data_IF_041046108335
#
_entry.id   IF_041046108335
#
_cell.length_a   1.000
_cell.length_b   1.000
_cell.length_c   1.000
_cell.angle_alpha   90.00
_cell.angle_beta   90.00
_cell.angle_gamma   90.00
#
_symmetry.space_group_name_H-M   'P 1'
#
loop_
_entity.id
_entity.type
_entity.pdbx_description
1 polymer ?
#
# COMPACT_ATOMS: atom_id res chain seq x y z
N UNK A 1 -35.58 -32.14 21.49
CA UNK A 1 -36.07 -30.44 22.73
C UNK A 1 -34.32 -30.05 22.57
N UNK A 2 -34.04 -29.51 21.90
CA UNK A 2 -32.57 -29.17 21.47
C UNK A 2 -32.68 -27.51 20.56
N UNK A 3 -32.26 -26.61 20.77
CA UNK A 3 -32.84 -25.01 20.79
C UNK A 3 -31.82 -24.86 19.55
N UNK A 4 -32.41 -24.16 18.68
CA UNK A 4 -31.80 -23.50 17.51
C UNK A 4 -30.77 -22.13 17.93
N UNK A 5 -30.31 -22.32 17.64
CA UNK A 5 -29.10 -20.82 17.49
C UNK A 5 -28.92 -20.53 16.27
N UNK A 6 -30.30 -19.38 15.78
CA UNK A 6 -29.99 -18.74 15.02
C UNK A 6 -29.18 -17.19 15.31
N UNK A 7 -27.79 -17.49 14.28
CA UNK A 7 -26.92 -16.11 14.38
C UNK A 7 -26.87 -15.63 13.04
N UNK A 8 -28.86 -14.54 13.26
CA UNK A 8 -28.40 -13.86 11.79
C UNK A 8 -27.41 -12.82 12.44
N UNK A 9 -25.71 -13.05 11.75
CA UNK A 9 -24.77 -11.95 11.68
C UNK A 9 -25.62 -10.75 10.34
N UNK A 10 -26.51 -10.08 10.19
CA UNK A 10 -26.06 -8.99 9.68
C UNK A 10 -24.87 -8.94 9.27
N UNK A 11 -23.91 -9.41 8.17
CA UNK A 11 -22.93 -8.45 7.63
C UNK A 11 -23.37 -7.44 6.85
N UNK A 12 -23.31 -6.40 6.95
CA UNK A 12 -23.29 -5.33 6.21
C UNK A 12 -21.94 -5.39 5.19
N UNK A 13 -22.37 -6.38 3.90
CA UNK A 13 -21.39 -6.04 3.10
C UNK A 13 -21.33 -4.79 2.04
N UNK A 14 -20.52 -4.30 2.75
CA UNK A 14 -20.08 -2.56 2.03
C UNK A 14 -18.45 -2.83 1.60
N UNK A 15 -18.64 -3.17 0.42
CA UNK A 15 -16.52 -3.01 -0.51
C UNK A 15 -15.45 -3.08 0.16
N UNK A 16 -15.06 -3.89 0.44
CA UNK A 16 -13.65 -4.19 0.32
C UNK A 16 -13.71 -4.84 -1.03
N UNK A 17 -13.41 -4.00 -2.59
CA UNK A 17 -13.01 -4.40 -3.64
C UNK A 17 -11.90 -3.92 -3.95
N UNK A 18 -10.92 -3.99 -3.76
CA UNK A 18 -9.71 -4.14 -4.73
C UNK A 18 -8.84 -4.99 -4.77
N UNK A 19 -8.59 -5.69 -6.16
CA UNK A 19 -8.32 -7.05 -6.10
C UNK A 19 -9.02 -7.89 -6.55
N UNK A 20 -10.05 -7.43 -7.47
CA UNK A 20 -11.20 -8.35 -8.43
C UNK A 20 -10.22 -8.39 -9.44
N UNK A 21 -9.44 -9.02 -9.75
CA UNK A 21 -8.78 -9.82 -10.68
C UNK A 21 -7.36 -9.72 -11.00
N UNK A 22 -6.81 -11.00 -10.25
CA UNK A 22 -5.58 -11.43 -10.37
C UNK A 22 -5.79 -12.89 -9.68
N UNK A 23 -5.88 -14.16 -10.64
CA UNK A 23 -5.55 -14.39 -12.23
C UNK A 23 -6.45 -15.67 -12.60
N UNK A 24 -6.65 -15.67 -14.16
CA UNK A 24 -7.23 -16.82 -14.86
C UNK A 24 -8.81 -16.52 -15.24
N UNK A 25 -9.01 -15.61 -16.31
CA UNK A 25 -10.29 -16.41 -16.82
C UNK A 25 -9.95 -15.41 -18.10
N UNK A 26 -9.25 -16.76 -19.17
CA UNK A 26 -9.41 -15.51 -20.62
C UNK A 26 -10.42 -14.72 -21.74
N UNK A 27 -11.52 -15.16 -21.10
CA UNK A 27 -12.49 -15.19 -21.59
C UNK A 27 -13.80 -13.81 -21.07
N UNK A 28 -13.25 -12.56 -20.54
CA UNK A 28 -14.22 -12.04 -20.20
C UNK A 28 -13.29 -10.35 -20.64
N UNK A 29 -13.84 -10.29 -21.79
CA UNK A 29 -13.48 -8.71 -22.04
C UNK A 29 -14.74 -7.78 -21.65
N UNK A 30 -14.41 -7.10 -20.69
CA UNK A 30 -14.78 -6.06 -20.33
C UNK A 30 -15.29 -5.57 -18.51
N UNK A 31 -14.00 -5.11 -18.34
CA UNK A 31 -14.72 -4.13 -17.10
C UNK A 31 -13.49 -3.46 -16.69
N UNK A 32 -13.17 -1.87 -17.13
CA UNK A 32 -12.02 -0.85 -16.25
C UNK A 32 -12.41 -1.13 -15.05
N UNK A 33 -10.53 -0.79 -14.26
CA UNK A 33 -11.08 -0.18 -12.51
C UNK A 33 -11.94 1.03 -12.61
N UNK A 34 -13.25 1.21 -12.60
CA UNK A 34 -13.72 1.97 -11.99
C UNK A 34 -12.95 2.00 -10.37
N UNK A 35 -12.70 3.28 -9.71
CA UNK A 35 -12.50 3.65 -8.73
C UNK A 35 -13.76 3.16 -7.70
N UNK A 36 -13.32 1.94 -6.80
CA UNK A 36 -14.54 1.56 -6.20
C UNK A 36 -14.84 2.00 -5.10
N UNK A 37 -15.32 3.28 -5.12
CA UNK A 37 -16.34 4.09 -4.47
C UNK A 37 -17.31 4.13 -4.91
N UNK A 38 -18.23 3.83 -4.53
CA UNK A 38 -20.03 4.27 -5.04
C UNK A 38 -19.95 5.51 -5.04
N UNK A 39 -21.23 6.00 -5.87
CA UNK A 39 -21.26 7.43 -6.11
C UNK A 39 -21.86 8.23 -5.40
N UNK A 40 -20.87 8.41 -3.99
CA UNK A 40 -21.28 9.16 -3.66
C UNK A 40 -21.35 10.86 -5.12
N UNK A 41 -22.44 11.49 -5.42
CA UNK A 41 -22.42 12.23 -5.99
C UNK A 41 -20.76 13.36 -6.11
N UNK A 42 -20.55 13.37 -6.88
CA UNK A 42 -19.32 14.57 -7.23
C UNK A 42 -20.19 15.77 -6.84
N UNK A 43 -19.49 16.50 -6.21
CA UNK A 43 -19.93 18.09 -5.66
C UNK A 43 -18.58 18.05 -5.83
N UNK A 44 -18.27 18.85 -7.31
CA UNK A 44 -17.89 19.76 -7.44
C UNK A 44 -16.61 20.82 -6.58
N UNK A 45 -15.45 21.08 -6.49
CA UNK A 45 -15.47 21.71 -5.47
C UNK A 45 -16.10 22.97 -5.41
N UNK A 46 -15.87 23.83 -4.31
CA UNK A 46 -16.81 25.00 -4.55
C UNK A 46 -16.49 25.92 -5.81
N UNK A 47 -17.50 26.70 -6.56
CA UNK A 47 -16.70 27.46 -7.74
C UNK A 47 -15.57 28.69 -7.06
N UNK A 48 -14.50 28.23 -7.51
CA UNK A 48 -13.08 29.88 -6.93
C UNK A 48 -13.95 30.67 -7.08
N UNK A 49 -13.34 31.28 -6.13
CA UNK A 49 -13.70 32.50 -5.90
C UNK A 49 -13.06 33.75 -7.05
N UNK A 50 -14.31 34.83 -7.05
CA UNK A 50 -13.60 35.67 -8.45
C UNK A 50 -11.97 36.12 -8.29
N UNK A 51 -10.84 35.98 -8.60
CA UNK A 51 -9.72 36.01 -8.34
C UNK A 51 -9.58 37.65 -9.31
N UNK A 52 -10.20 38.75 -9.01
CA UNK A 52 -10.28 39.62 -9.48
C UNK A 52 -8.95 40.62 -10.41
N UNK A 53 -7.81 39.59 -9.61
CA UNK A 53 -6.49 40.47 -9.83
C UNK A 53 -6.14 39.45 -11.31
N UNK A 54 -6.32 38.16 -11.67
CA UNK A 54 -5.72 37.14 -12.25
C UNK A 54 -7.04 36.84 -13.71
N UNK A 55 -8.19 37.10 -13.10
CA UNK A 55 -9.26 36.07 -13.66
C UNK A 55 -8.48 36.11 -15.15
N UNK A 56 -8.40 34.70 -15.60
CA UNK A 56 -8.66 34.26 -16.62
C UNK A 56 -9.79 34.10 -17.47
N UNK A 57 -9.76 33.82 -18.92
CA UNK A 57 -11.45 33.76 -19.35
C UNK A 57 -11.89 32.43 -18.75
N UNK A 58 -13.29 32.57 -19.13
CA UNK A 58 -13.97 31.43 -18.51
C UNK A 58 -13.85 30.10 -18.65
N UNK A 59 -13.00 29.85 -20.36
CA UNK A 59 -12.66 28.65 -20.83
C UNK A 59 -11.07 28.37 -20.77
N UNK A 60 -10.40 29.31 -20.12
CA UNK A 60 -9.08 29.09 -19.81
C UNK A 60 -9.03 28.21 -18.01
N UNK A 61 -9.91 29.14 -17.34
CA UNK A 61 -10.22 28.61 -16.10
C UNK A 61 -10.61 27.22 -15.91
N UNK A 62 -11.95 26.70 -16.99
CA UNK A 62 -12.09 25.32 -16.75
C UNK A 62 -11.20 24.17 -16.96
N UNK A 63 -9.98 24.71 -17.94
CA UNK A 63 -9.08 24.15 -18.05
C UNK A 63 -7.91 23.84 -17.07
N UNK A 64 -7.89 24.95 -16.29
CA UNK A 64 -6.98 24.83 -15.54
C UNK A 64 -7.93 24.27 -14.15
N UNK A 65 -8.99 24.22 -14.49
CA UNK A 65 -9.76 23.59 -13.05
C UNK A 65 -9.38 21.78 -13.15
N UNK A 66 -9.78 21.64 -14.86
CA UNK A 66 -9.19 20.23 -15.23
C UNK A 66 -8.15 19.40 -14.79
N UNK A 67 -6.91 20.44 -14.83
CA UNK A 67 -5.52 19.89 -14.89
C UNK A 67 -5.26 19.45 -13.71
N UNK A 68 -6.16 20.54 -12.56
CA UNK A 68 -6.07 20.73 -11.18
C UNK A 68 -6.74 18.74 -10.36
N UNK A 69 -7.77 18.90 -10.91
CA UNK A 69 -8.65 17.76 -10.88
C UNK A 69 -8.27 16.35 -10.98
N UNK A 70 -7.82 16.28 -12.56
CA UNK A 70 -6.63 15.54 -12.91
C UNK A 70 -5.61 15.12 -12.31
N UNK A 71 -4.69 15.78 -11.82
CA UNK A 71 -3.80 15.29 -10.99
C UNK A 71 -4.10 15.03 -9.81
N UNK A 72 -4.78 15.74 -8.96
CA UNK A 72 -5.46 15.66 -7.56
C UNK A 72 -6.11 14.00 -7.61
N UNK A 73 -6.49 13.64 -8.64
CA UNK A 73 -6.99 11.75 -8.85
C UNK A 73 -5.85 11.01 -9.22
N UNK A 74 -4.92 11.25 -9.46
CA UNK A 74 -3.13 11.05 -9.66
C UNK A 74 -2.73 10.64 -8.67
N UNK A 75 -2.71 11.79 -7.34
CA UNK A 75 -2.39 11.41 -6.21
C UNK A 75 -2.89 10.29 -5.38
N UNK A 76 -4.12 10.43 -5.69
CA UNK A 76 -5.05 9.30 -4.94
C UNK A 76 -4.93 8.12 -4.93
N UNK A 77 -3.69 7.95 -5.19
CA UNK A 77 -3.00 6.60 -5.97
C UNK A 77 -1.79 5.97 -4.55
N UNK A 78 -1.68 7.46 -3.72
CA UNK A 78 -0.71 7.29 -2.33
C UNK A 78 -1.80 6.48 -1.40
N UNK A 79 -3.10 6.54 -1.39
CA UNK A 79 -4.04 5.70 -0.54
C UNK A 79 -3.82 4.07 -0.93
N UNK A 80 -3.90 3.44 -2.19
CA UNK A 80 -3.88 2.44 -2.78
C UNK A 80 -2.20 1.84 -2.46
N UNK A 81 -1.23 2.80 -2.71
CA UNK A 81 0.15 2.72 -2.24
C UNK A 81 -0.12 2.20 -1.06
N UNK A 82 -0.23 3.19 -0.07
CA UNK A 82 -0.05 2.80 1.67
C UNK A 82 -1.13 1.99 2.15
N UNK A 83 -2.16 1.37 1.60
CA UNK A 83 -2.63 0.30 2.26
C UNK A 83 -2.06 -1.23 1.26
N UNK A 84 -1.45 -0.85 0.34
CA UNK A 84 -0.45 -1.90 -0.15
C UNK A 84 0.81 -2.06 0.78
N UNK A 85 1.43 -1.49 1.70
CA UNK A 85 3.02 -1.53 2.01
C UNK A 85 2.26 -1.65 3.33
N UNK A 86 0.85 -1.64 4.05
CA UNK A 86 0.27 -1.92 5.77
C UNK A 86 0.33 -2.91 5.54
N UNK A 87 -0.74 -3.35 4.37
CA UNK A 87 -0.97 -4.92 4.09
C UNK A 87 0.19 -5.79 4.20
N UNK A 88 1.52 -5.51 3.33
CA UNK A 88 2.76 -6.38 3.18
C UNK A 88 3.07 -6.46 4.71
N UNK A 89 3.37 -5.08 5.49
CA UNK A 89 4.17 -5.23 6.60
C UNK A 89 2.87 -6.31 8.12
N UNK A 90 1.89 -6.38 7.29
CA UNK A 90 0.88 -6.77 8.46
C UNK A 90 0.66 -8.68 7.92
N UNK A 91 1.09 -9.22 6.58
CA UNK A 91 1.64 -10.11 6.31
C UNK A 91 2.35 -10.34 6.26
N UNK A 92 3.47 -10.04 6.62
CA UNK A 92 5.30 -10.11 6.30
C UNK A 92 5.51 -11.96 6.60
N UNK A 93 4.98 -11.87 8.31
CA UNK A 93 4.97 -13.27 9.24
C UNK A 93 4.44 -14.37 8.22
N UNK A 94 3.12 -14.29 7.75
CA UNK A 94 2.24 -15.12 7.32
C UNK A 94 2.71 -15.59 5.94
N UNK A 95 3.57 -14.75 4.73
CA UNK A 95 3.84 -14.60 3.88
C UNK A 95 5.48 -15.84 3.55
N UNK A 96 6.57 -15.25 4.87
CA UNK A 96 7.42 -16.19 5.58
C UNK A 96 7.07 -17.43 5.25
N UNK A 97 5.82 -17.34 6.41
CA UNK A 97 5.36 -18.91 7.11
C UNK A 97 5.13 -19.92 5.87
N UNK A 98 4.19 -19.31 4.92
CA UNK A 98 3.71 -20.10 3.73
C UNK A 98 4.76 -20.04 2.52
N UNK A 99 5.78 -19.35 2.71
CA UNK A 99 6.63 -19.68 1.78
C UNK A 99 7.65 -21.45 1.77
N UNK A 100 7.17 -21.73 2.79
CA UNK A 100 7.58 -23.06 3.12
C UNK A 100 6.90 -24.21 2.42
N UNK A 101 7.72 -24.96 1.20
CA UNK A 101 6.71 -25.78 0.45
C UNK A 101 6.56 -27.28 1.32
N UNK A 102 7.18 -27.30 2.28
CA UNK A 102 7.11 -28.72 3.40
C UNK A 102 5.74 -28.53 4.13
N UNK A 103 4.94 -27.56 4.37
CA UNK A 103 3.65 -27.18 5.01
C UNK A 103 2.64 -26.79 3.66
N UNK A 104 2.82 -26.10 2.48
CA UNK A 104 2.24 -25.56 1.57
C UNK A 104 2.07 -25.89 0.63
N UNK A 105 2.16 -27.33 0.14
CA UNK A 105 2.12 -28.06 -1.70
C UNK A 105 1.49 -28.04 -2.20
N UNK A 106 1.12 -27.97 -3.64
CA UNK A 106 0.27 -28.13 -4.76
C UNK A 106 -1.31 -27.02 -4.24
N UNK A 107 -2.43 -28.17 -4.41
CA UNK A 107 -3.73 -28.13 -4.01
C UNK A 107 -3.68 -27.10 -2.70
N UNK A 108 -3.10 -27.84 -1.74
CA UNK A 108 -3.17 -26.95 -0.05
C UNK A 108 -3.11 -25.90 0.25
N UNK A 109 -1.64 -25.17 -0.67
CA UNK A 109 -1.61 -23.76 -0.57
C UNK A 109 -3.01 -23.55 -1.43
N UNK A 110 -2.75 -23.99 -2.45
CA UNK A 110 -4.68 -23.22 -3.07
C UNK A 110 -6.29 -22.71 -2.46
N UNK A 111 -5.72 -23.30 -1.27
CA UNK A 111 -7.09 -23.54 -0.52
C UNK A 111 -6.85 -22.78 0.61
N UNK A 112 -5.66 -22.90 1.33
CA UNK A 112 -5.47 -21.94 2.16
C UNK A 112 -5.31 -20.49 1.63
N UNK A 113 -4.56 -20.13 0.65
CA UNK A 113 -4.47 -18.94 0.43
C UNK A 113 -5.94 -18.44 -0.19
N UNK A 114 -7.12 -19.08 -0.61
CA UNK A 114 -8.69 -18.85 -0.91
C UNK A 114 -9.17 -18.48 0.07
N UNK A 115 -8.56 -19.40 1.47
CA UNK A 115 -9.20 -19.02 2.72
C UNK A 115 -9.06 -17.71 2.96
N UNK A 116 -7.56 -17.63 3.37
CA UNK A 116 -6.85 -16.34 3.54
C UNK A 116 -7.63 -15.02 3.34
N UNK A 117 -7.17 -15.10 1.37
CA UNK A 117 -8.14 -13.96 0.86
C UNK A 117 -9.30 -13.64 1.20
N UNK A 118 -10.01 -14.53 1.61
CA UNK A 118 -11.36 -14.52 2.38
C UNK A 118 -11.44 -12.92 3.79
N UNK A 119 -10.41 -13.35 4.04
CA UNK A 119 -9.34 -12.53 5.52
C UNK A 119 -8.63 -11.14 4.84
N UNK A 120 -8.71 -10.97 3.59
CA UNK A 120 -7.65 -9.99 3.15
C UNK A 120 -6.07 -10.33 3.76
N UNK A 121 -5.99 -11.72 4.02
CA UNK A 121 -4.63 -11.74 4.19
C UNK A 121 -4.43 -12.22 2.88
N UNK A 122 -2.83 -11.75 2.34
CA UNK A 122 -2.23 -12.15 1.28
C UNK A 122 -1.08 -13.12 1.73
N UNK A 123 -0.73 -14.52 1.41
CA UNK A 123 0.31 -15.73 1.32
C UNK A 123 1.32 -15.86 0.62
N UNK A 124 1.11 -14.83 -0.78
CA UNK A 124 2.52 -14.19 -1.86
C UNK A 124 2.62 -12.81 -1.90
N UNK A 125 3.95 -12.40 -1.78
CA UNK A 125 4.50 -11.29 -1.90
C UNK A 125 3.72 -10.99 -3.68
N UNK A 126 3.05 -9.71 -3.65
CA UNK A 126 2.99 -9.51 -4.78
C UNK A 126 3.90 -8.84 -5.96
N UNK A 127 5.09 -8.84 -5.18
CA UNK A 127 6.57 -8.15 -5.24
C UNK A 127 7.55 -8.90 -6.55
N UNK A 128 7.79 -8.44 -7.18
CA UNK A 128 9.11 -8.74 -8.21
C UNK A 128 10.02 -8.67 -7.67
N UNK A 129 11.50 -9.47 -7.37
CA UNK A 129 12.31 -8.81 -7.35
C UNK A 129 13.13 -7.49 -8.18
N UNK A 130 14.01 -6.77 -8.04
CA UNK A 130 14.20 -5.61 -8.73
C UNK A 130 15.78 -5.27 -8.39
N UNK A 131 16.28 -4.55 -9.34
CA UNK A 131 17.53 -4.20 -8.94
C UNK A 131 17.77 -3.57 -7.79
N UNK A 132 19.33 -3.70 -7.28
CA UNK A 132 19.51 -2.79 -5.53
C UNK A 132 18.87 -3.66 -4.43
N UNK A 133 18.25 -4.61 -4.37
CA UNK A 133 17.23 -4.85 -3.35
C UNK A 133 16.00 -4.80 -3.29
N UNK A 134 15.67 -3.97 -4.23
CA UNK A 134 14.25 -2.94 -4.15
C UNK A 134 13.39 -4.43 -4.75
N UNK A 135 11.58 -4.26 -4.45
CA UNK A 135 10.79 -5.47 -4.46
C UNK A 135 9.47 -4.35 -5.27
N UNK A 136 9.32 -4.85 -6.61
CA UNK A 136 8.27 -3.80 -7.33
C UNK A 136 6.77 -4.36 -7.85
N UNK A 137 6.20 -3.64 -7.74
CA UNK A 137 4.68 -4.20 -8.46
C UNK A 137 4.90 -3.09 -9.81
N UNK A 138 3.49 -3.32 -10.49
CA UNK A 138 3.28 -2.11 -11.50
C UNK A 138 1.83 -1.89 -10.78
N UNK A 139 1.41 -0.47 -11.01
CA UNK A 139 0.77 0.30 -10.68
C UNK A 139 -0.09 0.29 -11.47
N UNK A 140 -1.59 -0.45 -11.33
CA UNK A 140 -2.79 -0.95 -12.16
C UNK A 140 -3.61 0.37 -12.23
N UNK A 141 -3.71 0.49 -13.84
CA UNK A 141 -4.59 1.78 -14.54
C UNK A 141 -3.54 2.96 -14.63
N UNK A 142 -2.30 2.90 -14.40
CA UNK A 142 -1.50 3.44 -14.97
C UNK A 142 -0.57 3.78 -15.63
N UNK A 143 0.06 4.49 -16.57
CA UNK A 143 1.08 4.20 -17.70
C UNK A 143 2.11 2.38 -17.31
N UNK A 144 2.55 1.91 -18.21
CA UNK A 144 3.62 0.44 -17.98
C UNK A 144 4.36 1.17 -17.34
N UNK A 145 5.29 2.04 -17.06
CA UNK A 145 6.78 2.44 -16.62
C UNK A 145 6.32 2.89 -15.13
N UNK A 146 4.72 2.71 -14.79
CA UNK A 146 4.58 3.49 -13.20
C UNK A 146 4.75 1.92 -12.25
N UNK A 147 5.38 2.53 -10.96
CA UNK A 147 5.88 1.11 -10.44
C UNK A 147 5.70 1.58 -8.65
N UNK A 148 5.17 0.74 -7.91
CA UNK A 148 5.63 1.25 -6.35
C UNK A 148 6.92 0.20 -6.15
N UNK A 149 7.51 0.57 -5.25
CA UNK A 149 8.57 0.02 -5.00
C UNK A 149 8.67 -0.29 -3.06
N UNK A 150 8.62 -1.15 -2.71
CA UNK A 150 9.35 -1.61 -1.27
C UNK A 150 11.28 -2.20 -1.28
N UNK A 151 11.98 -1.55 -0.47
CA UNK A 151 12.90 -1.74 -0.10
C UNK A 151 13.34 -2.34 1.36
N UNK A 152 13.83 -2.98 1.66
CA UNK A 152 14.05 -3.56 3.46
C UNK A 152 15.10 -3.64 3.77
N UNK A 153 15.64 -3.26 4.94
CA UNK A 153 16.95 -3.19 5.66
C UNK A 153 17.05 -3.86 7.06
N UNK A 154 18.60 -3.84 7.48
CA UNK A 154 18.24 -4.73 8.84
C UNK A 154 17.95 -3.65 9.73
N UNK A 155 17.95 -3.60 11.03
CA UNK A 155 17.46 -2.83 12.19
C UNK A 155 18.68 -1.93 12.30
N UNK A 156 17.74 -0.74 11.89
CA UNK A 156 19.59 0.55 12.21
C UNK A 156 20.27 0.51 11.24
N UNK A 157 20.31 -0.29 10.32
CA UNK A 157 21.58 -0.28 9.38
C UNK A 157 21.31 0.40 8.00
N UNK A 158 21.97 1.26 7.35
CA UNK A 158 21.60 1.77 6.14
C UNK A 158 22.02 0.93 4.78
N UNK A 159 22.72 -0.32 5.30
CA UNK A 159 22.66 -1.66 4.17
C UNK A 159 20.82 -2.02 3.27
N UNK A 160 20.60 -2.20 2.86
CA UNK A 160 19.54 -2.47 1.76
C UNK A 160 19.56 -4.87 2.05
N UNK A 161 18.82 -5.02 2.07
CA UNK A 161 18.83 -6.73 2.11
C UNK A 161 18.75 -6.91 0.62
N UNK A 162 19.16 -7.31 0.03
CA UNK A 162 19.25 -7.97 -0.86
C UNK A 162 19.06 -9.32 -1.52
N UNK A 163 18.81 -9.78 -0.51
CA UNK A 163 17.90 -11.39 -0.30
C UNK A 163 16.47 -11.24 -0.57
N UNK A 164 16.08 -12.58 -0.54
CA UNK A 164 14.42 -12.50 -0.95
C UNK A 164 13.87 -12.35 1.00
N UNK A 165 13.51 -11.33 1.04
CA UNK A 165 13.08 -11.34 2.49
C UNK A 165 11.82 -11.94 2.90
N UNK A 166 10.81 -12.59 1.85
CA UNK A 166 9.50 -12.79 1.37
C UNK A 166 9.59 -15.10 1.72
N UNK A 167 10.95 -15.02 1.90
CA UNK A 167 10.73 -16.84 1.27
C UNK A 167 11.68 -17.01 2.70
N UNK A 168 11.23 -17.99 3.37
CA UNK A 168 11.68 -18.70 4.39
C UNK A 168 13.19 -19.47 4.59
N UNK A 169 13.78 -20.07 3.24
CA UNK A 169 14.84 -20.22 2.75
C UNK A 169 16.05 -19.36 2.98
N UNK A 170 15.58 -17.73 2.97
CA UNK A 170 16.54 -17.16 2.88
C UNK A 170 16.67 -16.85 4.56
N UNK A 171 15.84 -17.54 4.94
CA UNK A 171 16.36 -17.04 6.64
C UNK A 171 16.82 -18.63 7.33
N UNK A 172 16.41 -19.82 6.81
CA UNK A 172 16.79 -20.90 7.46
C UNK A 172 16.97 -22.09 6.06
N UNK A 173 17.91 -22.56 5.95
CA UNK A 173 18.41 -23.41 4.91
C UNK A 173 17.71 -24.93 5.29
N UNK A 174 16.95 -25.69 4.10
CA UNK A 174 16.64 -27.25 4.48
C UNK A 174 15.74 -27.68 5.54
N UNK A 175 14.79 -26.21 5.63
CA UNK A 175 13.60 -25.98 6.67
C UNK A 175 12.77 -27.55 6.20
N UNK A 176 12.50 -28.59 7.29
CA UNK A 176 11.33 -29.26 7.67
C UNK A 176 10.57 -28.91 8.70
N UNK A 177 9.40 -28.82 8.57
CA UNK A 177 8.30 -29.12 9.26
C UNK A 177 7.16 -30.10 9.89
N UNK A 178 7.24 -30.33 10.88
CA UNK A 178 6.70 -31.56 11.33
C UNK A 178 5.51 -30.57 12.31
N UNK A 179 4.28 -31.27 12.46
CA UNK A 179 2.86 -30.76 13.07
C UNK A 179 1.85 -31.13 13.76
N UNK A 180 0.93 -30.90 14.61
CA UNK A 180 0.13 -31.81 15.14
C UNK A 180 -1.27 -32.00 14.20
N UNK A 181 -1.08 -31.35 13.71
CA UNK A 181 -2.74 -30.83 12.35
C UNK A 181 -2.22 -30.43 11.77
N UNK A 182 -3.28 -31.29 10.62
CA UNK A 182 -2.93 -31.23 9.34
C UNK A 182 -3.83 -29.60 8.77
N UNK A 183 -3.17 -28.77 8.12
CA UNK A 183 -4.09 -27.65 7.05
C UNK A 183 -5.67 -27.51 7.30
N UNK A 184 -6.14 -29.05 7.10
CA UNK A 184 -7.51 -29.68 6.68
C UNK A 184 -8.28 -29.24 8.14
N UNK A 185 -7.66 -29.78 8.92
CA UNK A 185 -7.92 -29.67 10.80
C UNK A 185 -7.88 -28.48 11.09
N UNK A 186 -7.24 -27.70 10.95
CA UNK A 186 -6.91 -26.03 11.20
C UNK A 186 -8.30 -25.22 10.52
N UNK A 187 -8.36 -25.79 9.33
CA UNK A 187 -9.38 -25.08 8.64
C UNK A 187 -10.71 -25.15 9.09
N UNK A 188 -11.04 -26.24 9.53
CA UNK A 188 -12.53 -27.14 10.47
C UNK A 188 -12.52 -26.40 11.69
N UNK A 189 -11.43 -25.80 12.10
CA UNK A 189 -11.19 -25.32 13.76
C UNK A 189 -10.46 -24.13 13.50
N UNK A 190 -10.60 -23.02 13.04
CA UNK A 190 -9.80 -22.05 13.06
C UNK A 190 -9.16 -21.28 14.37
N UNK A 191 -9.94 -21.64 15.22
CA UNK A 191 -9.36 -20.70 16.47
C UNK A 191 -8.38 -22.32 17.13
N UNK A 192 -8.21 -23.55 16.75
CA UNK A 192 -7.99 -24.31 17.23
C UNK A 192 -5.81 -24.09 16.57
N UNK A 193 -5.32 -24.24 18.05
CA UNK A 193 -3.98 -23.71 17.84
C UNK A 193 -2.82 -25.34 16.99
N UNK A 194 -2.11 -25.12 16.12
CA UNK A 194 -1.31 -26.04 16.02
C UNK A 194 -0.24 -25.83 16.26
N UNK A 195 0.70 -26.96 16.55
CA UNK A 195 2.29 -26.90 17.14
C UNK A 195 3.14 -26.87 15.91
N UNK A 196 3.91 -26.22 15.16
CA UNK A 196 5.06 -26.04 14.07
C UNK A 196 6.27 -26.85 14.42
N UNK A 197 7.15 -27.55 14.43
CA UNK A 197 8.24 -27.99 14.95
C UNK A 197 9.38 -27.62 13.64
N UNK A 198 10.16 -26.31 13.39
CA UNK A 198 10.92 -26.32 12.50
C UNK A 198 12.03 -26.78 12.86
N UNK A 199 12.84 -27.59 11.73
CA UNK A 199 14.22 -28.15 11.93
C UNK A 199 14.69 -27.42 10.20
N UNK A 200 15.96 -27.22 10.63
CA UNK A 200 16.62 -26.78 9.72
C UNK A 200 18.00 -26.85 9.78
N UNK A 201 18.66 -26.78 8.74
CA UNK A 201 20.33 -27.38 8.34
C UNK A 201 21.41 -26.23 8.63
N UNK A 202 21.19 -24.90 7.85
CA UNK A 202 22.54 -24.69 7.44
C UNK A 202 21.60 -22.92 7.35
N UNK A 203 22.49 -21.73 7.81
CA UNK A 203 22.09 -20.59 8.46
C UNK A 203 21.42 -20.09 6.29
N UNK A 204 20.68 -19.29 6.94
CA UNK A 204 20.35 -18.31 5.51
C UNK A 204 21.20 -17.16 5.69
N UNK A 205 20.97 -16.54 4.56
CA UNK A 205 21.66 -14.89 4.96
C UNK A 205 21.60 -13.66 5.03
N UNK A 206 19.76 -13.90 5.72
CA UNK A 206 18.79 -13.59 6.83
C UNK A 206 18.91 -14.07 7.94
N UNK A 207 19.44 -14.38 8.57
CA UNK A 207 19.51 -15.46 9.71
C UNK A 207 19.28 -14.33 11.10
N UNK A 208 20.29 -13.18 10.93
CA UNK A 208 20.41 -12.64 11.62
C UNK A 208 19.28 -11.41 11.83
N UNK A 209 18.22 -11.61 11.37
CA UNK A 209 16.41 -11.04 11.58
C UNK A 209 15.48 -11.83 12.24
N UNK A 210 16.30 -13.18 12.57
CA UNK A 210 15.63 -14.17 13.70
C UNK A 210 15.99 -13.56 14.78
N UNK A 211 14.91 -14.10 15.81
CA UNK A 211 15.87 -14.58 17.30
C UNK A 211 16.71 -12.98 17.91
N UNK A 212 16.22 -11.71 17.64
CA UNK A 212 16.51 -10.35 17.87
C UNK A 212 17.93 -10.24 17.44
N UNK A 213 18.41 -11.23 16.55
CA UNK A 213 20.07 -11.40 15.72
C UNK A 213 20.69 -12.30 17.26
N UNK A 214 20.28 -13.34 17.66
CA UNK A 214 20.72 -13.82 18.88
C UNK A 214 20.51 -15.64 18.00
N UNK A 215 21.87 -16.53 18.59
CA UNK A 215 21.82 -17.83 17.69
C UNK A 215 20.77 -18.65 18.30
N UNK A 216 20.11 -19.07 16.90
CA UNK A 216 19.10 -20.12 17.21
C UNK A 216 19.78 -21.35 17.04
N UNK A 217 18.51 -21.85 18.02
CA UNK A 217 18.34 -23.60 18.10
C UNK A 217 18.39 -23.86 16.75
N UNK A 218 18.97 -25.04 16.31
CA UNK A 218 18.51 -25.73 15.00
C UNK A 218 17.34 -26.67 15.22
N UNK A 219 16.45 -26.98 16.48
CA UNK A 219 14.95 -26.81 16.10
C UNK A 219 13.85 -25.76 17.24
N UNK A 220 13.12 -25.07 16.72
CA UNK A 220 12.18 -24.37 17.05
C UNK A 220 10.78 -24.70 16.84
N UNK A 221 10.16 -24.15 18.08
CA UNK A 221 8.52 -24.26 17.59
C UNK A 221 7.59 -22.78 17.22
N UNK A 222 6.55 -22.92 16.80
CA UNK A 222 5.47 -21.38 16.54
C UNK A 222 4.18 -22.69 17.17
N UNK A 223 3.77 -21.78 17.45
CA UNK A 223 1.91 -22.13 18.27
C UNK A 223 0.82 -21.17 17.44
N UNK A 224 0.35 -21.40 16.55
CA UNK A 224 -0.84 -20.19 16.19
C UNK A 224 -2.05 -21.44 15.13
N UNK A 225 -3.19 -20.61 15.55
CA UNK A 225 -3.75 -21.29 14.63
C UNK A 225 -4.23 -20.51 13.18
N UNK A 226 -5.51 -20.61 12.58
CA UNK A 226 -5.05 -19.30 11.83
C UNK A 226 -6.27 -18.51 11.78
N UNK A 227 -6.95 -18.41 12.82
CA UNK A 227 -7.43 -17.03 13.55
C UNK A 227 -6.28 -16.10 13.93
N UNK A 228 -5.39 -16.97 14.76
CA UNK A 228 -3.78 -16.12 14.91
C UNK A 228 -2.96 -15.39 13.94
N UNK A 229 -3.35 -15.99 12.85
CA UNK A 229 -2.80 -15.54 11.71
C UNK A 229 -3.43 -14.48 11.12
N UNK A 230 -4.53 -14.89 10.96
CA UNK A 230 -5.56 -13.75 10.84
C UNK A 230 -5.34 -12.42 11.42
N UNK A 231 -5.76 -12.61 12.62
CA UNK A 231 -5.23 -11.31 13.67
C UNK A 231 -4.53 -10.55 13.74
N UNK A 232 -3.34 -10.61 12.41
CA UNK A 232 -2.01 -9.85 12.19
C UNK A 232 -2.52 -8.68 11.31
N UNK A 233 -3.93 -9.01 10.68
CA UNK A 233 -4.06 -7.91 9.92
C UNK A 233 -5.53 -7.68 10.52
N UNK A 234 -6.31 -8.35 11.24
CA UNK A 234 -7.36 -8.09 11.65
C UNK A 234 -7.30 -7.89 13.22
N UNK A 235 -7.38 -6.59 14.12
CA UNK A 235 -7.33 -6.29 15.28
C UNK A 235 -8.53 -6.78 16.32
N UNK A 236 -9.68 -7.55 15.49
CA UNK A 236 -11.24 -8.26 16.46
C UNK A 236 -10.73 -9.49 16.58
N UNK A 237 -9.46 -10.08 16.18
CA UNK A 237 -9.26 -11.25 16.18
C UNK A 237 -8.44 -11.58 17.83
N UNK A 238 -8.74 -12.22 18.70
CA UNK A 238 -7.76 -12.12 19.92
C UNK A 238 -6.53 -13.12 19.50
N UNK A 239 -5.12 -12.27 19.79
CA UNK A 239 -3.74 -13.33 19.41
C UNK A 239 -3.16 -13.49 20.59
N UNK A 240 -3.78 -13.37 21.50
CA UNK A 240 -2.69 -12.73 22.99
C UNK A 240 -2.38 -14.22 23.26
N UNK A 241 -2.53 -15.68 22.85
CA UNK A 241 -1.68 -17.06 22.83
C UNK A 241 -1.31 -16.96 21.83
N UNK A 242 -0.86 -16.29 20.71
CA UNK A 242 0.04 -16.69 19.69
C UNK A 242 1.31 -16.85 19.79
N UNK A 243 2.32 -18.19 19.95
CA UNK A 243 3.33 -18.04 19.93
C UNK A 243 4.24 -18.70 18.27
N UNK A 244 4.37 -16.82 17.71
CA UNK A 244 5.20 -17.11 16.77
C UNK A 244 6.78 -17.18 16.26
N UNK A 245 6.94 -17.81 17.97
CA UNK A 245 8.44 -18.25 18.19
C UNK A 245 9.64 -16.95 17.91
N UNK A 246 10.96 -17.20 16.75
CA UNK A 246 11.81 -16.31 16.73
C UNK A 246 11.77 -15.72 15.21
N UNK A 247 10.35 -15.81 14.71
CA UNK A 247 9.90 -15.71 13.32
C UNK A 247 9.21 -13.53 13.73
N UNK A 248 8.91 -13.83 15.31
CA UNK A 248 8.73 -13.05 15.66
C UNK A 248 9.67 -11.18 15.30
N UNK A 249 10.56 -11.52 15.52
CA UNK A 249 12.09 -10.04 15.08
C UNK A 249 12.01 -10.08 13.63
N UNK A 250 11.03 -10.70 12.83
CA UNK A 250 10.80 -9.93 11.44
C UNK A 250 10.43 -8.57 11.26
N UNK A 251 9.37 -8.66 12.54
CA UNK A 251 8.95 -6.96 12.33
C UNK A 251 9.80 -5.72 12.82
N UNK A 252 11.01 -6.30 13.08
CA UNK A 252 11.85 -5.53 13.69
C UNK A 252 12.38 -4.37 12.39
N UNK A 253 12.60 -5.61 11.25
CA UNK A 253 13.65 -5.32 9.93
C UNK A 253 12.55 -3.87 9.20
N UNK A 254 13.19 -3.13 9.06
CA UNK A 254 13.34 -1.61 8.35
C UNK A 254 12.47 -1.55 6.89
N UNK A 255 11.53 -0.93 6.63
CA UNK A 255 11.00 -0.99 5.42
C UNK A 255 10.78 0.43 5.40
N UNK A 256 11.20 1.11 3.82
CA UNK A 256 11.12 2.19 2.86
C UNK A 256 10.06 1.34 1.52
N UNK A 257 9.15 2.30 1.14
CA UNK A 257 8.74 2.86 -0.09
C UNK A 257 8.91 3.58 -1.23
N UNK A 258 8.59 3.84 -2.32
CA UNK A 258 8.84 4.53 -3.53
C UNK A 258 7.61 4.45 -4.40
N UNK A 259 6.72 5.71 -5.14
CA UNK A 259 6.21 5.49 -5.69
C UNK A 259 6.64 6.32 -6.73
N UNK A 260 6.85 5.66 -8.35
CA UNK A 260 6.91 6.36 -9.48
C UNK A 260 5.79 6.45 -10.32
N UNK A 261 4.92 7.42 -10.06
CA UNK A 261 3.67 7.38 -11.53
C UNK A 261 3.82 8.38 -12.34
N UNK A 262 3.27 7.93 -13.99
CA UNK A 262 3.26 8.05 -14.78
C UNK A 262 1.91 7.80 -15.30
N UNK A 263 0.87 8.80 -15.23
CA UNK A 263 -0.93 9.08 -15.69
C UNK A 263 -1.07 9.86 -16.42
N UNK A 264 -2.18 9.34 -17.19
CA UNK A 264 -2.63 10.06 -18.90
C UNK A 264 -4.04 9.90 -18.36
N UNK A 265 -4.87 11.02 -18.06
CA UNK A 265 -6.04 11.75 -18.16
C UNK A 265 -6.77 12.57 -18.83
N UNK A 266 -7.08 11.82 -19.77
CA UNK A 266 -8.43 12.80 -20.73
C UNK A 266 -6.89 13.50 -22.13
N UNK A 267 -6.29 14.68 -21.50
CA UNK A 267 -5.23 15.75 -22.35
C UNK A 267 -4.23 15.56 -21.15
N UNK A 268 -4.71 15.67 -19.94
CA UNK A 268 -3.29 15.64 -18.52
C UNK A 268 -2.37 14.58 -18.70
N UNK A 269 -1.34 15.06 -18.62
CA UNK A 269 -0.10 13.82 -18.09
C UNK A 269 0.08 14.65 -16.88
N UNK A 270 0.40 13.67 -15.66
CA UNK A 270 0.79 14.00 -14.76
C UNK A 270 1.96 12.92 -14.25
N UNK A 271 3.15 13.06 -13.83
CA UNK A 271 4.03 12.63 -13.43
C UNK A 271 4.45 13.14 -11.63
N UNK A 272 4.80 11.82 -10.97
CA UNK A 272 5.23 12.62 -9.88
C UNK A 272 6.28 11.20 -8.76
N UNK A 273 7.04 11.34 -8.01
CA UNK A 273 7.59 10.76 -7.07
C UNK A 273 7.25 11.21 -5.88
N UNK A 274 7.05 9.98 -4.98
CA UNK A 274 6.82 10.13 -3.47
C UNK A 274 7.56 9.11 -2.88
N UNK A 275 8.38 9.23 -1.64
CA UNK A 275 9.40 8.33 -1.19
C UNK A 275 8.66 7.81 0.23
N UNK A 276 8.13 7.06 0.64
CA UNK A 276 7.61 6.76 1.89
C UNK A 276 8.61 6.73 2.98
N UNK A 277 8.13 7.15 4.31
CA UNK A 277 9.30 7.15 5.34
C UNK A 277 9.24 5.74 5.55
N UNK A 278 10.51 5.67 5.87
CA UNK A 278 11.72 4.47 6.51
C UNK A 278 10.99 4.00 8.07
N UNK A 279 10.71 2.87 8.77
CA UNK A 279 10.11 2.66 9.96
C UNK A 279 10.27 1.07 9.65
N UNK A 280 10.18 1.06 11.25
CA UNK A 280 10.23 -0.93 11.06
C UNK A 280 8.61 -1.23 10.54
N UNK A 281 8.63 -2.49 10.05
CA UNK A 281 7.17 -3.47 9.61
C UNK A 281 6.51 -3.76 11.05
N UNK A 282 6.68 -3.32 12.14
CA UNK A 282 5.96 -3.36 13.20
C UNK A 282 5.22 -2.19 13.49
N UNK A 283 5.83 -1.19 13.24
CA UNK A 283 5.41 -0.03 13.34
C UNK A 283 3.99 0.44 12.24
N UNK A 284 5.01 -0.14 10.86
CA UNK A 284 3.92 0.05 9.69
C UNK A 284 2.68 -0.36 10.20
N UNK A 285 2.91 -1.90 10.46
CA UNK A 285 1.77 -2.03 10.79
C UNK A 285 0.73 -2.58 11.81
N UNK A 286 1.06 -1.63 12.73
CA UNK A 286 0.24 -1.34 13.92
C UNK A 286 -0.13 0.06 13.74
N UNK A 287 0.22 0.71 13.29
CA UNK A 287 -0.38 2.41 13.23
C UNK A 287 -1.37 2.50 11.91
N UNK A 288 -1.13 1.47 11.18
CA UNK A 288 -1.57 0.79 9.68
C UNK A 288 -1.65 2.55 8.94
N UNK A 289 -0.91 3.23 9.32
CA UNK A 289 0.24 4.49 8.55
C UNK A 289 0.67 4.45 7.96
N UNK A 290 1.26 5.61 6.50
CA UNK A 290 2.27 5.67 6.01
C UNK A 290 2.36 7.11 5.52
N UNK A 291 3.36 8.11 5.90
CA UNK A 291 3.75 9.37 5.46
C UNK A 291 4.75 9.57 4.11
N UNK A 292 4.34 9.97 3.22
CA UNK A 292 4.84 10.62 1.84
C UNK A 292 5.59 11.76 2.09
N UNK A 293 6.67 11.66 1.35
CA UNK A 293 7.10 12.66 1.18
C UNK A 293 7.06 12.87 0.10
N UNK A 294 6.39 13.84 -0.99
CA UNK A 294 6.45 14.01 -2.35
C UNK A 294 7.43 14.92 -3.04
N UNK A 295 8.20 14.56 -3.71
CA UNK A 295 9.61 15.47 -4.54
C UNK A 295 9.30 16.19 -5.20
N UNK A 296 8.37 16.02 -5.93
CA UNK A 296 7.28 16.49 -7.26
C UNK A 296 6.29 16.27 -8.00
N UNK A 297 5.44 17.06 -7.98
CA UNK A 297 4.09 16.38 -8.99
C UNK A 297 4.25 17.42 -10.43
N UNK A 298 4.56 16.69 -11.33
CA UNK A 298 4.79 17.74 -12.73
C UNK A 298 3.04 16.97 -13.46
N UNK A 299 2.54 18.29 -13.81
CA UNK A 299 1.16 17.85 -14.37
C UNK A 299 1.29 18.79 -15.97
N UNK A 300 0.65 18.29 -16.80
CA UNK A 300 0.45 19.43 -18.38
C UNK A 300 -0.54 18.73 -19.11
N UNK A 301 -0.99 19.91 -19.38
CA UNK A 301 -2.95 19.46 -20.87
C UNK A 301 -2.27 20.02 -21.99
N UNK A 302 -0.90 20.30 -21.95
CA UNK A 302 -0.74 21.23 -23.47
C UNK A 302 -0.50 22.76 -23.68
N UNK A 303 -1.05 23.21 -22.48
CA UNK A 303 -1.42 24.82 -22.19
C UNK A 303 -1.08 25.06 -20.70
N UNK A 304 -1.44 24.78 -20.11
CA UNK A 304 -0.86 24.83 -18.85
C UNK A 304 0.20 24.19 -18.29
N UNK A 305 0.97 23.92 -17.53
CA UNK A 305 1.61 23.34 -16.47
C UNK A 305 1.22 23.21 -14.65
N UNK A 306 1.68 22.06 -14.50
CA UNK A 306 1.41 22.79 -12.78
C UNK A 306 2.76 21.14 -12.10
N UNK A 307 3.15 22.42 -11.19
CA UNK A 307 4.58 21.82 -10.25
C UNK A 307 4.20 22.00 -8.61
N UNK A 308 4.38 20.84 -8.51
CA UNK A 308 3.67 21.23 -6.71
C UNK A 308 4.68 20.20 -5.83
N UNK A 309 4.55 20.33 -4.84
CA UNK A 309 5.44 19.21 -3.70
C UNK A 309 4.38 19.32 -2.75
N UNK A 310 4.58 17.83 -1.54
CA UNK A 310 4.00 17.64 -0.23
C UNK A 310 5.13 17.22 0.48
N UNK A 311 4.84 18.04 1.67
CA UNK A 311 5.69 17.17 2.90
C UNK A 311 4.93 16.38 4.01
N UNK A 312 5.32 15.07 4.10
CA UNK A 312 4.60 14.31 5.89
C UNK A 312 2.77 14.46 4.87
N UNK A 313 2.77 13.90 4.20
CA UNK A 313 1.26 13.85 3.16
C UNK A 313 0.93 11.99 3.34
N UNK A 314 -0.03 11.68 4.66
CA UNK A 314 0.01 10.73 4.97
C UNK A 314 -1.08 9.90 4.84
N UNK A 315 -1.07 8.44 3.82
CA UNK A 315 -2.38 7.34 4.16
C UNK A 315 -2.60 7.39 5.51
N UNK A 316 -4.08 7.65 5.95
CA UNK A 316 -4.56 7.11 7.34
C UNK A 316 -5.28 5.57 7.29
N UNK A 317 -6.11 6.01 6.50
CA UNK A 317 -6.73 4.14 6.00
C UNK A 317 -7.14 4.44 4.46
N UNK A 318 -7.95 3.40 4.24
CA UNK A 318 -8.09 2.89 3.01
C UNK A 318 -9.49 3.77 2.33
N UNK A 319 -9.64 5.26 2.61
CA UNK A 319 -9.91 6.27 2.12
C UNK A 319 -9.51 7.54 2.26
N UNK A 320 -8.49 7.89 2.77
CA UNK A 320 -7.86 9.15 3.30
C UNK A 320 -6.47 9.53 3.37
N UNK A 321 -6.42 10.89 2.65
CA UNK A 321 -5.03 11.17 3.16
C UNK A 321 -5.64 12.31 4.50
N UNK A 322 -3.65 13.14 4.40
CA UNK A 322 -3.50 13.89 5.55
C UNK A 322 -2.44 14.85 5.47
N UNK A 323 -2.56 15.87 5.03
CA UNK A 323 -1.30 16.83 4.93
C UNK A 323 -2.21 17.79 3.98
N UNK A 324 -1.10 18.61 3.69
CA UNK A 324 -1.18 19.67 2.27
C UNK A 324 -0.15 19.51 1.32
N UNK A 325 -0.79 19.64 0.10
CA UNK A 325 0.25 19.62 -1.00
C UNK A 325 0.18 21.65 -1.63
N UNK A 326 1.47 22.02 -2.07
CA UNK A 326 1.41 23.15 -2.87
C UNK A 326 1.28 23.10 -3.72
N UNK A 327 0.78 23.86 -4.94
CA UNK A 327 0.84 24.01 -6.48
C UNK A 327 1.42 25.37 -6.84
N UNK A 328 2.19 25.19 -7.62
CA UNK A 328 1.88 26.61 -8.76
C UNK A 328 1.72 26.07 -10.04
N UNK A 329 0.44 26.34 -10.62
CA UNK A 329 -0.22 26.53 -12.06
C UNK A 329 0.34 27.46 -13.19
N UNK A 330 1.35 27.72 -14.19
CA UNK A 330 1.71 28.14 -15.22
C UNK A 330 1.20 28.37 -15.83
N UNK A 331 0.92 29.52 -17.21
CA UNK A 331 0.12 29.20 -18.36
C UNK A 331 0.62 30.69 -19.72
N UNK A 332 0.26 30.68 -20.31
CA UNK A 332 0.69 31.84 -21.47
C UNK A 332 0.41 33.26 -20.74
N UNK A 333 -0.65 33.73 -19.69
CA UNK A 333 -1.01 35.24 -19.22
C UNK A 333 -1.28 34.60 -17.70
N UNK A 334 -0.88 33.92 -16.61
CA UNK A 334 -1.22 33.78 -15.42
C UNK A 334 -0.18 32.77 -14.70
N UNK A 335 -0.10 33.01 -13.40
CA UNK A 335 0.45 32.56 -11.98
C UNK A 335 -0.79 31.95 -10.99
N UNK A 336 -0.98 31.35 -10.87
CA UNK A 336 -1.75 30.93 -9.92
C UNK A 336 -1.19 29.84 -8.78
N UNK A 337 -1.04 29.85 -6.84
CA UNK A 337 -0.80 29.63 -6.37
C UNK A 337 -1.75 28.39 -5.82
N UNK A 338 -1.81 26.91 -5.55
CA UNK A 338 -2.71 26.45 -5.10
C UNK A 338 -2.29 25.94 -3.76
N UNK A 339 -3.22 25.66 -2.80
CA UNK A 339 -3.12 25.00 -1.66
C UNK A 339 -4.24 24.25 -1.25
N UNK A 340 -3.84 22.37 -1.36
CA UNK A 340 -5.26 21.66 -0.82
C UNK A 340 -4.27 20.82 0.25
N UNK A 341 -5.66 21.14 1.14
CA UNK A 341 -5.61 20.28 2.27
C UNK A 341 -6.29 19.76 2.45
N UNK A 342 -6.18 17.87 2.63
CA UNK A 342 -6.96 16.79 3.03
C UNK A 342 -7.53 17.14 4.26
N UNK A 343 -7.40 17.50 5.21
CA UNK A 343 -7.31 17.54 6.86
C UNK A 343 -7.15 16.17 7.30
N UNK A 344 -7.44 15.92 8.76
CA UNK A 344 -7.38 14.82 9.10
C UNK A 344 -8.41 13.45 8.56
N UNK A 345 -8.34 12.72 7.40
CA UNK A 345 -9.18 11.58 7.08
C UNK A 345 -9.99 11.95 5.90
N UNK A 346 -9.74 13.36 5.12
CA UNK A 346 -11.09 13.82 4.19
C UNK A 346 -10.24 12.63 2.85
N UNK A 347 -11.42 11.87 1.88
CA UNK A 347 -10.96 11.74 0.94
C UNK A 347 -10.16 13.06 -0.11
N UNK A 348 -10.81 14.39 -0.28
CA UNK A 348 -10.77 15.21 -0.82
C UNK A 348 -9.93 16.65 -0.15
N UNK A 349 -9.37 17.34 -0.68
CA UNK A 349 -8.52 18.60 0.36
C UNK A 349 -9.58 19.73 -0.05
N UNK A 350 -9.92 20.05 0.93
CA UNK A 350 -9.95 21.67 0.74
C UNK A 350 -9.01 22.76 0.39
N UNK A 351 -9.57 23.69 -0.96
CA UNK A 351 -8.50 23.93 -2.00
C UNK A 351 -8.74 25.56 -1.68
N UNK A 352 -7.90 26.01 -1.96
CA UNK A 352 -7.45 27.72 -1.42
C UNK A 352 -6.05 28.36 -2.37
N UNK A 353 -7.08 29.30 -3.70
CA UNK A 353 -6.32 29.84 -4.34
C UNK A 353 -5.98 31.25 -4.52
N UNK A 354 -4.31 31.54 -5.11
CA UNK A 354 -4.05 32.90 -4.68
C UNK A 354 -3.61 33.14 -6.09
N UNK A 355 -3.46 34.38 -6.56
CA UNK A 355 -2.36 35.24 -7.77
C UNK A 355 -1.00 34.99 -7.48
N UNK A 356 0.15 34.33 -8.20
CA UNK A 356 1.12 34.58 -8.12
C UNK A 356 1.57 35.87 -8.20
N UNK A 357 2.61 36.65 -7.46
CA UNK A 357 3.03 37.94 -7.74
C UNK A 357 3.65 37.70 -9.45
N UNK A 358 2.52 38.41 -10.28
CA UNK A 358 2.81 38.68 -11.35
C UNK A 358 3.56 39.91 -11.71
N UNK A 359 5.28 39.03 -11.59
CA UNK A 359 6.03 40.19 -12.11
C UNK A 359 6.12 40.94 -13.69
N UNK A 360 5.63 41.65 -13.52
CA UNK A 360 4.88 42.37 -14.71
C UNK A 360 5.97 42.48 -15.60
N UNK A 361 5.37 42.25 -17.06
CA UNK A 361 6.34 42.18 -18.26
C UNK A 361 7.19 43.23 -18.33
N UNK A 362 8.61 42.96 -18.24
CA UNK A 362 9.73 43.77 -18.78
C UNK A 362 9.61 43.95 -19.58
N UNK A 363 9.19 45.92 -19.18
CA UNK A 363 8.94 46.74 -20.57
C UNK A 363 10.77 46.78 -21.54
N UNK A 364 10.48 46.50 -22.22
CA UNK A 364 11.68 46.15 -23.41
C UNK A 364 12.43 47.66 -23.77
N UNK A 365 13.68 48.00 -23.63
CA UNK A 365 14.17 49.20 -23.65
C UNK A 365 14.31 49.83 -24.58
N UNK A 366 13.38 51.18 -24.85
CA UNK A 366 13.46 51.78 -26.24
C UNK A 366 14.61 52.18 -27.07
#
# INVERSE_FOLDING_TARGET
>A
MSLRFIFVVTLVLSSIGCFSDWNHNPNNTGFSPSVGGGSALWTPPDPPPSLDECSPSDDAWNDITRLYVDTEWSIHELITCGQVQVRLAQSMLAIVLASNEDLFRGDTFERVAQYAASFGLDLESPFEQAENGRWSMPIDGADPTSRFWVQFFRPGSEEPILDDPFRLDSYLQGVHVETELTLDEMLDDIERRNTFWFFWQEEGPLIDLLNDGEPLARIFKVEVSIADIAALVYPFFDNSGAEYGPLVSLVDAEMISCVELRDTRDRTVVEYRADGRRDTIAAIAGDGKVAFDVDAIDATDGTYTMHGDATDLRFLDVKSLAGEIFYEITGPDLSIEVVSDFGSGNPWPVTRWACGDCEGPHEAPE
#
